data_IF_498847742731
#
_entry.id   IF_498847742731
#
_cell.length_a   1.000
_cell.length_b   1.000
_cell.length_c   1.000
_cell.angle_alpha   90.00
_cell.angle_beta   90.00
_cell.angle_gamma   90.00
#
_symmetry.space_group_name_H-M   'P 1'
#
loop_
_entity.id
_entity.type
_entity.pdbx_description
1 polymer ?
#
# COMPACT_ATOMS: atom_id res chain seq x y z
N UNK A 1 -22.63 -17.96 -55.20
CA UNK A 1 -21.64 -18.93 -54.47
C UNK A 1 -20.48 -18.00 -54.28
N UNK A 2 -20.41 -16.87 -54.05
CA UNK A 2 -18.81 -15.74 -53.72
C UNK A 2 -19.46 -14.74 -52.88
N UNK A 3 -21.34 -14.01 -52.80
CA UNK A 3 -21.00 -13.32 -51.80
C UNK A 3 -21.74 -14.24 -50.04
N UNK A 4 -21.80 -15.46 -50.00
CA UNK A 4 -21.67 -16.30 -48.79
C UNK A 4 -20.47 -16.55 -48.14
N UNK A 5 -19.48 -16.41 -49.19
CA UNK A 5 -17.99 -16.61 -48.71
C UNK A 5 -17.34 -15.38 -47.86
N UNK A 6 -17.71 -14.23 -48.52
CA UNK A 6 -17.51 -13.12 -47.67
C UNK A 6 -17.84 -12.76 -46.74
N UNK A 7 -19.40 -13.01 -45.91
CA UNK A 7 -19.89 -13.03 -44.72
C UNK A 7 -19.00 -13.57 -43.62
N UNK A 8 -18.99 -15.16 -43.52
CA UNK A 8 -17.63 -16.15 -42.73
C UNK A 8 -16.86 -15.30 -42.40
N UNK A 9 -16.02 -14.83 -43.40
CA UNK A 9 -14.85 -14.09 -43.15
C UNK A 9 -14.77 -13.16 -42.14
N UNK A 10 -16.03 -12.07 -41.97
CA UNK A 10 -16.01 -10.94 -41.15
C UNK A 10 -16.49 -11.22 -39.58
N UNK A 11 -17.10 -12.14 -39.47
CA UNK A 11 -17.15 -12.73 -38.11
C UNK A 11 -15.91 -13.29 -37.54
N UNK A 12 -14.76 -13.79 -37.99
CA UNK A 12 -13.82 -14.40 -37.06
C UNK A 12 -12.59 -12.74 -36.80
N UNK A 13 -13.10 -11.90 -36.88
CA UNK A 13 -12.52 -10.81 -36.53
C UNK A 13 -12.58 -9.43 -35.30
N UNK A 14 -13.67 -10.14 -34.12
CA UNK A 14 -14.22 -9.76 -33.50
C UNK A 14 -14.19 -10.77 -31.94
N UNK A 15 -13.53 -11.76 -31.86
CA UNK A 15 -13.09 -12.45 -31.28
C UNK A 15 -12.21 -12.60 -30.63
N UNK A 16 -11.14 -11.61 -30.19
CA UNK A 16 -10.07 -11.41 -29.57
C UNK A 16 -9.57 -10.31 -28.77
N UNK A 17 -10.68 -10.22 -27.54
CA UNK A 17 -10.11 -9.62 -26.57
C UNK A 17 -10.55 -10.21 -25.34
N UNK A 18 -10.00 -11.34 -24.90
CA UNK A 18 -9.61 -11.90 -23.33
C UNK A 18 -8.40 -11.64 -23.03
N UNK A 19 -8.56 -10.20 -22.41
CA UNK A 19 -7.36 -9.97 -21.41
C UNK A 19 -7.86 -10.05 -20.34
N UNK A 20 -7.95 -11.71 -19.74
CA UNK A 20 -8.48 -12.10 -18.79
C UNK A 20 -7.51 -12.07 -17.76
N UNK A 21 -7.25 -11.06 -17.54
CA UNK A 21 -5.93 -9.77 -16.37
C UNK A 21 -6.96 -10.61 -15.07
N UNK A 22 -6.46 -10.95 -14.58
CA UNK A 22 -6.92 -11.39 -12.90
C UNK A 22 -7.61 -10.58 -12.20
N UNK A 23 -8.26 -10.91 -11.47
CA UNK A 23 -9.45 -9.75 -10.44
C UNK A 23 -8.14 -9.38 -9.56
N UNK A 24 -8.17 -7.76 -9.57
CA UNK A 24 -7.34 -6.82 -8.85
C UNK A 24 -7.05 -7.88 -7.12
N UNK A 25 -8.35 -7.74 -6.41
CA UNK A 25 -8.61 -8.62 -5.49
C UNK A 25 -7.26 -10.00 -5.39
N UNK A 26 -7.32 -10.27 -6.27
CA UNK A 26 -6.88 -12.02 -6.18
C UNK A 26 -5.22 -11.73 -6.15
N UNK A 27 -4.76 -10.83 -6.19
CA UNK A 27 -3.41 -10.41 -6.59
C UNK A 27 -3.08 -10.26 -5.25
N UNK A 28 -4.14 -10.01 -4.06
CA UNK A 28 -3.80 -9.65 -2.47
C UNK A 28 -2.75 -10.45 -2.12
N UNK A 29 -1.89 -10.38 -1.25
CA UNK A 29 -1.22 -11.54 -0.40
C UNK A 29 -2.60 -11.72 0.56
N UNK A 30 -2.74 -13.63 1.30
CA UNK A 30 -3.37 -14.01 1.74
C UNK A 30 -3.13 -12.91 3.11
N UNK A 31 -4.24 -13.31 4.09
CA UNK A 31 -4.08 -12.52 5.40
C UNK A 31 -3.29 -13.65 6.06
N UNK A 32 -1.82 -13.67 6.74
CA UNK A 32 -0.88 -14.22 7.43
C UNK A 32 -0.57 -14.06 8.71
N UNK A 33 -0.50 -14.55 9.60
CA UNK A 33 0.21 -13.61 11.02
C UNK A 33 1.52 -14.29 11.15
N UNK A 34 2.46 -14.84 10.19
CA UNK A 34 3.49 -15.73 10.40
C UNK A 34 4.81 -15.35 9.88
N UNK A 35 4.47 -13.73 9.41
CA UNK A 35 5.36 -12.89 9.23
C UNK A 35 6.61 -13.40 7.73
N UNK A 36 5.50 -13.78 6.73
CA UNK A 36 5.79 -13.72 5.41
C UNK A 36 6.46 -12.66 4.79
N UNK A 37 6.20 -11.41 5.38
CA UNK A 37 6.92 -10.05 4.92
C UNK A 37 6.04 -9.41 3.77
N UNK A 38 4.65 -9.53 4.10
CA UNK A 38 3.41 -9.22 2.93
C UNK A 38 3.37 -7.88 2.91
N UNK A 39 2.81 -7.28 1.84
CA UNK A 39 2.13 -6.12 2.03
C UNK A 39 1.05 -5.79 0.41
N UNK A 40 -0.19 -5.39 0.73
CA UNK A 40 -0.91 -5.20 -0.80
C UNK A 40 -2.07 -4.34 -0.08
N UNK A 41 -2.20 -3.93 -0.65
CA UNK A 41 -3.58 -3.34 -0.58
C UNK A 41 -4.12 -2.46 -1.88
N UNK A 42 -5.80 -2.63 -2.30
CA UNK A 42 -6.46 -2.17 -3.32
C UNK A 42 -6.53 -0.48 -3.23
N UNK A 43 -5.90 0.28 -4.38
CA UNK A 43 -5.88 2.02 -4.36
C UNK A 43 -6.92 2.25 -5.29
N UNK A 44 -7.86 2.62 -5.53
CA UNK A 44 -9.40 3.06 -6.38
C UNK A 44 -9.05 1.65 -6.74
N UNK A 45 -9.33 0.24 -6.55
CA UNK A 45 -9.60 -0.64 -6.74
C UNK A 45 -8.47 -0.89 -7.68
N UNK A 46 -7.23 -1.00 -8.03
CA UNK A 46 -6.12 -0.87 -8.31
C UNK A 46 -5.17 -1.68 -7.39
N UNK A 47 -4.51 -3.02 -7.85
CA UNK A 47 -3.66 -3.61 -6.75
C UNK A 47 -2.12 -2.57 -6.33
N UNK A 48 -1.98 -2.28 -5.36
CA UNK A 48 -0.88 -1.69 -4.92
C UNK A 48 -0.17 -2.60 -3.85
N UNK A 49 1.60 -2.83 -4.42
CA UNK A 49 2.51 -3.48 -3.90
C UNK A 49 3.88 -2.80 -3.24
N UNK A 50 4.44 -3.11 -1.94
CA UNK A 50 6.25 -2.93 -2.39
C UNK A 50 6.77 -3.42 -3.35
N UNK A 51 7.64 -2.76 -4.12
CA UNK A 51 8.47 -3.11 -5.19
C UNK A 51 10.15 -2.17 -5.04
N UNK A 52 11.09 -3.56 -5.06
CA UNK A 52 12.21 -2.49 -4.41
C UNK A 52 12.70 -1.97 -6.31
N UNK A 53 13.28 -0.50 -6.28
CA UNK A 53 13.89 -0.19 -6.95
C UNK A 53 15.20 -0.59 -7.45
N UNK A 54 16.38 -0.06 -8.20
CA UNK A 54 17.22 -0.31 -8.37
C UNK A 54 18.48 0.39 -7.32
N UNK A 55 19.05 -0.68 -6.63
CA UNK A 55 20.13 -0.81 -5.54
C UNK A 55 21.10 0.81 -6.29
N UNK A 56 21.66 1.64 -5.35
CA UNK A 56 22.41 2.63 -5.45
C UNK A 56 23.84 2.35 -4.43
N UNK A 57 25.06 3.12 -4.77
CA UNK A 57 25.62 3.05 -3.85
C UNK A 57 25.12 3.61 -2.23
N UNK A 58 24.49 4.66 -2.22
CA UNK A 58 23.63 5.25 -1.16
C UNK A 58 22.24 4.85 -0.27
N UNK A 59 21.53 3.86 -1.00
CA UNK A 59 20.44 2.96 -0.65
C UNK A 59 20.37 2.10 -1.41
N UNK A 60 19.34 1.13 -0.88
CA UNK A 60 19.15 -0.33 -1.50
C UNK A 60 17.99 0.23 -2.32
N UNK A 61 16.97 1.34 -1.87
CA UNK A 61 15.89 1.46 -2.42
C UNK A 61 14.73 0.24 -2.43
N UNK A 62 14.64 0.01 -0.56
CA UNK A 62 13.96 -0.87 -0.64
C UNK A 62 12.24 -0.51 -0.83
N UNK A 63 11.14 -1.53 -1.17
CA UNK A 63 9.86 -1.12 -1.47
C UNK A 63 9.11 -1.03 -0.10
N UNK A 64 9.56 -1.80 0.59
CA UNK A 64 9.03 -1.82 2.11
C UNK A 64 9.84 -1.85 3.00
N UNK A 65 9.57 -0.81 4.29
CA UNK A 65 10.78 -1.09 5.47
C UNK A 65 9.38 -0.32 6.57
N UNK A 66 10.12 -0.72 7.46
CA UNK A 66 9.81 -0.34 8.72
C UNK A 66 10.50 0.43 9.65
N UNK A 67 9.60 0.95 10.42
CA UNK A 67 10.74 2.01 11.30
C UNK A 67 10.11 2.33 13.02
N UNK A 68 10.43 2.38 14.00
CA UNK A 68 9.99 2.86 15.26
C UNK A 68 10.74 4.42 14.99
N UNK A 69 9.79 5.24 15.54
CA UNK A 69 9.91 6.46 15.47
C UNK A 69 9.34 7.23 16.50
N UNK A 70 10.51 7.85 17.22
CA UNK A 70 10.47 8.29 18.62
C UNK A 70 10.51 7.25 19.56
N UNK A 71 9.64 6.52 21.06
CA UNK A 71 9.75 6.01 21.33
C UNK A 71 8.86 4.76 21.43
N UNK A 72 7.74 4.92 21.26
CA UNK A 72 6.75 4.11 21.11
C UNK A 72 5.66 4.33 19.44
N UNK A 73 6.18 4.84 18.41
CA UNK A 73 5.36 4.77 17.53
C UNK A 73 6.22 3.85 16.27
N UNK A 74 4.92 3.23 15.23
CA UNK A 74 5.40 2.63 14.36
C UNK A 74 4.87 2.91 12.94
N UNK A 75 5.89 3.05 11.96
CA UNK A 75 6.14 3.52 10.99
C UNK A 75 5.63 2.21 9.54
N UNK A 76 4.93 2.16 8.78
CA UNK A 76 5.46 1.03 7.58
C UNK A 76 5.56 2.60 6.25
N UNK A 77 6.47 1.97 5.86
CA UNK A 77 7.12 2.72 4.42
C UNK A 77 6.56 2.20 3.28
N UNK A 78 6.17 2.07 2.72
CA UNK A 78 5.54 1.36 0.87
C UNK A 78 5.72 2.31 -0.38
N UNK A 79 6.72 1.63 -1.01
CA UNK A 79 7.56 2.46 -2.36
C UNK A 79 6.95 1.11 -3.41
N UNK A 80 6.30 1.65 -4.25
CA UNK A 80 6.47 0.96 -5.42
C UNK A 80 7.79 1.71 -6.67
N UNK A 81 8.56 1.31 -6.58
CA UNK A 81 9.87 2.07 -7.27
C UNK A 81 10.04 1.68 -8.36
N UNK A 82 10.24 0.44 -8.87
CA UNK A 82 9.93 -0.48 -10.29
C UNK A 82 8.98 0.37 -11.14
N UNK A 83 7.50 0.93 -10.79
CA UNK A 83 7.20 1.55 -12.11
C UNK A 83 7.90 2.52 -12.37
N UNK A 84 7.31 2.49 -13.78
CA UNK A 84 7.89 4.25 -14.81
C UNK A 84 7.10 5.79 -13.68
N UNK A 85 5.87 5.50 -13.23
CA UNK A 85 5.24 5.95 -12.19
C UNK A 85 5.23 5.70 -10.63
N UNK A 86 6.08 6.13 -10.23
CA UNK A 86 6.30 5.34 -8.56
C UNK A 86 5.33 5.79 -7.63
N UNK A 87 4.80 4.90 -6.58
CA UNK A 87 3.52 5.40 -6.11
C UNK A 87 4.60 5.29 -4.24
N UNK A 88 3.79 6.44 -3.70
CA UNK A 88 4.44 5.44 -1.88
C UNK A 88 3.09 6.13 -1.08
N UNK A 89 3.25 4.92 0.06
CA UNK A 89 2.53 5.03 0.79
C UNK A 89 3.03 5.47 2.55
N UNK A 90 2.43 5.84 2.98
CA UNK A 90 3.49 6.19 4.48
C UNK A 90 2.10 5.35 5.66
N UNK A 91 2.27 4.82 6.37
CA UNK A 91 1.35 4.38 7.64
C UNK A 91 1.86 4.83 8.82
N UNK A 92 1.63 5.95 9.67
CA UNK A 92 1.76 5.81 11.22
C UNK A 92 0.65 5.28 12.48
N UNK A 93 1.12 4.47 13.14
CA UNK A 93 0.87 4.00 14.18
C UNK A 93 1.37 4.82 15.49
N UNK A 94 0.52 5.91 15.96
CA UNK A 94 0.91 6.86 17.36
C UNK A 94 0.82 5.66 18.46
N UNK A 95 1.88 5.79 19.24
CA UNK A 95 1.97 4.65 20.92
C UNK A 95 1.59 3.44 20.55
N UNK A 96 2.22 2.92 19.27
CA UNK A 96 1.74 1.54 19.37
C UNK A 96 2.87 0.32 20.23
N UNK A 97 3.65 1.07 20.37
CA UNK A 97 4.76 0.02 21.33
C UNK A 97 4.20 -0.22 22.94
N UNK A 98 2.94 1.22 22.87
CA UNK A 98 2.28 0.83 24.07
C UNK A 98 1.13 0.14 23.91
N UNK A 99 0.57 0.27 22.75
CA UNK A 99 -1.00 -0.36 22.53
C UNK A 99 -1.18 -1.38 21.83
N UNK A 100 -0.22 -2.09 21.21
CA UNK A 100 -0.19 -3.55 20.66
C UNK A 100 -1.41 -3.62 19.78
N UNK A 101 -1.45 -4.74 20.08
CA UNK A 101 -2.66 -5.36 19.01
C UNK A 101 -4.10 -4.57 19.11
N UNK A 102 -4.99 -4.13 18.38
CA UNK A 102 -6.20 -3.86 18.54
C UNK A 102 -6.48 -2.75 17.20
N UNK A 103 -7.55 -2.08 17.19
CA UNK A 103 -7.53 -0.68 16.45
C UNK A 103 -7.21 0.59 16.60
N UNK A 104 -6.80 1.08 15.61
CA UNK A 104 -6.69 2.38 15.56
C UNK A 104 -7.19 3.21 14.33
N UNK A 105 -7.86 4.01 15.24
CA UNK A 105 -8.39 5.55 14.77
C UNK A 105 -7.84 6.03 13.72
N UNK A 106 -7.60 6.28 12.62
CA UNK A 106 -6.78 7.68 11.42
C UNK A 106 -7.56 8.69 11.23
N UNK A 107 -6.87 9.43 12.04
CA UNK A 107 -7.01 10.83 12.55
C UNK A 107 -6.19 11.51 10.86
N UNK A 108 -5.97 13.07 11.02
CA UNK A 108 -5.52 13.92 9.77
C UNK A 108 -3.99 13.86 9.87
N UNK A 109 -3.66 13.80 8.74
CA UNK A 109 -2.04 13.58 8.35
C UNK A 109 -1.53 15.01 7.94
N UNK A 110 -0.36 15.48 8.18
CA UNK A 110 -0.38 17.09 7.25
C UNK A 110 1.14 16.68 6.50
N UNK A 111 1.59 15.39 5.83
CA UNK A 111 2.48 14.99 5.02
C UNK A 111 3.90 14.72 5.43
N UNK A 112 4.24 14.85 6.58
CA UNK A 112 5.69 14.70 7.74
C UNK A 112 5.36 13.81 8.56
N UNK A 113 6.76 13.53 8.97
CA UNK A 113 7.12 11.92 9.79
C UNK A 113 7.81 12.16 11.11
N UNK A 114 7.09 11.16 12.15
CA UNK A 114 8.32 11.24 13.35
C UNK A 114 8.19 12.24 13.82
N UNK A 115 8.38 13.22 14.55
CA UNK A 115 8.48 14.41 15.27
C UNK A 115 7.81 15.08 14.83
N UNK A 116 7.57 15.46 13.38
CA UNK A 116 7.46 17.04 12.88
C UNK A 116 5.62 16.24 12.25
N UNK A 117 5.39 15.00 12.52
CA UNK A 117 3.80 14.01 12.54
C UNK A 117 2.91 14.93 13.18
N UNK A 118 1.95 14.56 13.15
CA UNK A 118 0.29 14.72 14.11
C UNK A 118 0.72 13.85 15.36
N UNK A 119 0.24 14.00 16.42
CA UNK A 119 0.01 12.91 17.24
C UNK A 119 -0.90 12.07 16.87
N UNK A 120 -1.10 11.62 16.23
CA UNK A 120 -2.23 10.24 16.07
C UNK A 120 -2.09 9.33 15.03
N UNK A 121 -2.72 8.70 14.91
CA UNK A 121 -2.66 7.68 13.67
C UNK A 121 -3.01 8.33 12.55
N UNK A 122 -2.12 7.95 11.50
CA UNK A 122 -2.42 8.91 10.23
C UNK A 122 -1.79 7.99 8.71
N UNK A 123 -2.11 8.26 7.45
CA UNK A 123 -1.84 7.70 6.13
C UNK A 123 -1.55 8.80 5.28
N UNK A 124 -0.94 9.02 4.97
CA UNK A 124 -0.57 10.06 3.73
C UNK A 124 0.44 9.12 2.36
N UNK A 125 0.50 9.59 0.81
CA UNK A 125 1.10 9.06 0.09
C UNK A 125 1.27 10.13 -0.98
N UNK A 126 1.90 9.72 -1.96
CA UNK A 126 1.78 10.48 -3.09
C UNK A 126 1.56 9.53 -4.65
N UNK A 127 0.99 9.82 -5.44
CA UNK A 127 0.54 8.57 -6.49
C UNK A 127 0.36 9.94 -7.45
N UNK A 128 0.41 8.87 -8.94
CA UNK A 128 0.23 9.75 -10.07
C UNK A 128 -0.85 9.91 -10.41
N UNK A 129 -1.05 11.26 -10.50
CA UNK A 129 -2.45 11.78 -11.81
C UNK A 129 -2.34 11.55 -12.71
N UNK A 130 -3.17 10.82 -13.36
CA UNK A 130 -3.53 11.15 -14.42
C UNK A 130 -4.44 11.99 -15.37
N UNK A 131 -4.79 12.83 -14.51
CA UNK A 131 -5.96 13.86 -15.21
C UNK A 131 -4.42 15.17 -15.26
N UNK A 132 -3.63 15.27 -14.64
CA UNK A 132 -3.71 16.59 -14.57
C UNK A 132 -1.78 16.41 -14.82
N UNK A 133 -1.31 15.30 -14.89
CA UNK A 133 -0.31 14.27 -16.09
C UNK A 133 1.06 14.61 -14.80
N UNK A 134 0.42 14.63 -13.39
CA UNK A 134 1.70 14.74 -12.53
C UNK A 134 1.58 14.07 -11.04
N UNK A 135 2.34 14.12 -10.14
CA UNK A 135 1.93 13.64 -8.89
C UNK A 135 1.19 13.88 -7.78
N UNK A 136 0.45 13.74 -7.09
CA UNK A 136 -0.45 14.16 -6.34
C UNK A 136 -0.64 13.54 -5.00
N UNK A 137 -0.45 14.58 -3.80
CA UNK A 137 -0.30 13.71 -2.52
C UNK A 137 -1.66 13.99 -1.93
N UNK A 138 -1.97 12.53 -1.03
CA UNK A 138 -3.47 12.41 -0.51
C UNK A 138 -3.04 12.04 1.00
N UNK A 139 -3.66 13.15 1.63
CA UNK A 139 -3.68 13.23 3.34
C UNK A 139 -5.06 12.45 3.96
N UNK A 140 -4.73 11.36 4.97
CA UNK A 140 -5.74 11.06 5.84
C UNK A 140 -6.40 12.19 7.02
N UNK A 141 -7.88 12.22 6.88
CA UNK A 141 -8.46 13.44 7.85
C UNK A 141 -9.32 12.47 9.38
N UNK A 142 -9.77 13.36 9.61
CA UNK A 142 -10.68 12.65 10.56
C UNK A 142 -11.58 11.37 10.07
N UNK A 143 -11.71 10.55 11.16
CA UNK A 143 -12.40 9.50 10.86
C UNK A 143 -12.22 9.02 9.09
N UNK A 144 -11.07 9.38 8.79
CA UNK A 144 -10.88 8.70 7.33
C UNK A 144 -10.76 6.70 7.28
N UNK A 145 -10.71 6.41 8.63
CA UNK A 145 -10.63 4.98 8.01
C UNK A 145 -10.40 4.43 9.60
N UNK A 146 -9.46 3.03 9.94
CA UNK A 146 -9.21 2.59 10.39
C UNK A 146 -7.69 1.36 10.12
N UNK A 147 -6.62 1.20 11.31
CA UNK A 147 -5.83 0.48 10.88
C UNK A 147 -5.89 -0.75 12.23
N UNK A 148 -6.20 -1.78 12.08
CA UNK A 148 -6.40 -3.23 12.89
C UNK A 148 -4.89 -4.21 12.85
N UNK A 149 -4.25 -3.87 14.16
CA UNK A 149 -3.26 -4.87 14.38
C UNK A 149 -3.83 -6.52 15.02
N UNK A 150 -3.38 -7.30 14.09
CA UNK A 150 -4.13 -8.55 14.45
C UNK A 150 -3.31 -9.22 15.21
N UNK A 151 -1.90 -9.48 15.13
CA UNK A 151 -0.86 -10.29 15.59
C UNK A 151 0.03 -9.13 15.55
N UNK A 152 0.80 -9.64 17.35
CA UNK A 152 2.16 -9.02 17.69
C UNK A 152 2.63 -9.55 18.81
N UNK A 153 3.41 -10.71 17.68
CA UNK A 153 4.49 -11.37 18.41
C UNK A 153 5.63 -11.14 18.69
N UNK A 154 5.88 -10.41 20.15
CA UNK A 154 7.28 -9.60 20.30
C UNK A 154 7.98 -10.75 21.26
N UNK A 155 8.80 -11.53 20.45
CA UNK A 155 9.85 -12.37 21.10
C UNK A 155 10.72 -11.74 21.27
N UNK A 156 10.83 -11.16 22.96
CA UNK A 156 12.50 -10.64 23.10
C UNK A 156 13.16 -11.08 22.68
N UNK A 157 14.38 -10.36 22.13
CA UNK A 157 15.52 -10.70 21.59
C UNK A 157 16.10 -11.60 20.16
N UNK A 158 14.60 -11.87 19.71
CA UNK A 158 14.51 -12.68 18.07
C UNK A 158 13.94 -11.79 17.41
N UNK A 159 12.52 -12.15 16.89
CA UNK A 159 12.15 -11.13 15.75
C UNK A 159 10.51 -10.67 16.53
N UNK A 160 9.71 -9.37 15.95
CA UNK A 160 8.68 -9.07 15.59
C UNK A 160 7.88 -9.56 14.37
N UNK A 161 6.91 -10.46 15.21
CA UNK A 161 5.81 -10.00 13.44
C UNK A 161 4.39 -9.50 14.30
N UNK A 162 4.39 -8.38 13.12
CA UNK A 162 3.48 -7.40 13.27
C UNK A 162 2.59 -7.75 12.29
N UNK A 163 1.39 -8.13 12.06
CA UNK A 163 0.23 -8.47 11.38
C UNK A 163 -0.81 -7.57 11.46
N UNK A 164 -1.67 -7.06 10.02
CA UNK A 164 -2.85 -6.42 10.26
C UNK A 164 -3.45 -5.61 9.28
N UNK A 165 -4.91 -5.29 8.96
CA UNK A 165 -5.32 -5.26 7.96
C UNK A 165 -5.88 -3.48 7.83
N UNK A 166 -5.51 -2.54 6.69
CA UNK A 166 -6.62 -1.48 6.98
C UNK A 166 -7.12 -1.09 5.78
N UNK A 167 -7.66 0.17 6.27
CA UNK A 167 -8.26 0.57 5.02
C UNK A 167 -8.87 2.19 5.29
N UNK A 168 -9.14 3.47 4.25
CA UNK A 168 -9.05 4.42 4.71
C UNK A 168 -9.41 5.30 3.27
N UNK A 169 -10.32 6.22 3.56
CA UNK A 169 -10.32 7.28 2.47
C UNK A 169 -8.85 8.12 2.62
N UNK A 170 -8.35 8.61 1.41
CA UNK A 170 -7.59 9.97 1.56
C UNK A 170 -8.11 11.22 0.46
N UNK A 171 -7.58 12.25 0.96
CA UNK A 171 -8.26 13.34 0.32
C UNK A 171 -6.84 14.14 -0.62
N UNK A 172 -7.30 14.55 -1.38
CA UNK A 172 -5.98 15.21 -2.51
C UNK A 172 -6.03 16.72 -1.73
N UNK A 173 -4.58 17.29 -1.10
CA UNK A 173 -4.44 18.49 -0.49
C UNK A 173 -4.40 19.84 -1.28
N UNK A 174 -4.49 19.27 -2.59
CA UNK A 174 -4.52 20.66 -3.13
C UNK A 174 -6.13 20.70 -3.82
N UNK A 175 -6.88 19.79 -4.17
CA UNK A 175 -8.21 19.51 -4.32
C UNK A 175 -8.45 18.57 -3.22
N UNK A 176 -9.30 19.19 -2.87
CA UNK A 176 -10.29 17.87 -1.47
C UNK A 176 -11.68 17.12 -2.06
N UNK A 177 -12.19 17.37 -3.16
CA UNK A 177 -13.04 17.16 -4.02
C UNK A 177 -12.71 15.60 -4.95
N UNK A 178 -11.31 15.43 -5.12
CA UNK A 178 -10.08 14.35 -5.43
C UNK A 178 -9.59 13.89 -4.04
N UNK A 179 -10.29 12.15 -4.54
CA UNK A 179 -10.29 11.88 -2.96
C UNK A 179 -9.79 10.44 -3.62
N UNK A 180 -8.93 9.39 -2.82
CA UNK A 180 -8.51 7.88 -3.43
C UNK A 180 -9.06 6.92 -2.41
N UNK A 181 -9.25 5.77 -2.46
CA UNK A 181 -9.97 4.64 -1.64
C UNK A 181 -9.01 3.69 -1.31
N UNK A 182 -8.69 3.34 0.06
CA UNK A 182 -7.22 2.43 0.36
C UNK A 182 -8.18 1.56 1.37
N UNK A 183 -8.16 0.13 0.63
CA UNK A 183 -9.66 -1.10 0.75
C UNK A 183 -8.60 -1.94 0.84
N UNK A 184 -8.96 -2.96 1.20
CA UNK A 184 -8.29 -4.83 1.78
C UNK A 184 -6.85 -4.57 1.83
N UNK A 185 -6.12 -3.90 2.59
CA UNK A 185 -5.17 -3.32 3.25
C UNK A 185 -4.45 -4.41 3.95
N UNK A 186 -3.69 -4.78 3.89
CA UNK A 186 -3.21 -6.23 4.93
C UNK A 186 -1.54 -6.00 4.91
N UNK A 187 -0.98 -6.43 6.08
CA UNK A 187 0.90 -6.72 5.94
C UNK A 187 0.54 -7.36 6.79
N UNK A 188 2.04 -8.04 6.80
CA UNK A 188 2.53 -9.27 7.75
C UNK A 188 4.16 -9.32 7.82
N UNK A 189 4.31 -8.70 8.68
CA UNK A 189 5.88 -8.12 8.86
C UNK A 189 7.01 -8.97 9.96
N UNK A 190 7.86 -9.34 9.66
CA UNK A 190 8.89 -9.89 10.47
C UNK A 190 10.22 -8.68 10.36
N UNK A 191 10.58 -8.03 11.72
CA UNK A 191 10.96 -7.35 11.25
C UNK A 191 12.74 -7.69 11.31
N UNK A 192 13.21 -8.59 11.40
CA UNK A 192 14.78 -9.12 10.87
C UNK A 192 14.56 -9.69 9.66
N UNK A 193 13.98 -10.31 9.21
CA UNK A 193 13.97 -10.82 7.29
C UNK A 193 14.07 -9.78 6.78
N UNK A 194 12.32 -9.13 6.68
CA UNK A 194 12.21 -7.91 5.98
C UNK A 194 13.48 -7.27 5.57
N UNK A 195 14.68 -7.40 6.18
CA UNK A 195 15.86 -6.76 5.73
C UNK A 195 16.44 -6.94 4.73
N UNK A 196 16.28 -8.50 4.34
CA UNK A 196 16.60 -8.93 3.65
C UNK A 196 15.58 -9.63 2.05
N UNK A 197 14.36 -9.16 2.81
CA UNK A 197 13.13 -9.41 1.57
C UNK A 197 13.25 -8.90 0.52
N UNK A 198 13.38 -9.32 -0.83
CA UNK A 198 13.55 -8.22 -1.84
C UNK A 198 11.77 -8.79 -2.33
N UNK A 199 11.41 -7.21 -2.65
CA UNK A 199 10.04 -7.33 -3.27
C UNK A 199 9.93 -6.78 -4.82
N UNK A 200 9.09 -7.40 -5.35
CA UNK A 200 9.55 -7.37 -6.94
C UNK A 200 8.55 -6.90 -7.78
#
# INVERSE_FOLDING_TARGET
MKILKTLIACLLLIACTTDDAPPQESLLPPITMTGENTFGCLIDGEFFKPRDGQSTINSENKGLRVVQTETDNWEIHVFDRKSNKTKSLYIHLEDYFINKEGRYEIGAANGLRGVDGPNNNYLYGSFWNSAIGDYSNYHSFEGSGSIEVIEDNQDSGNFYIISGVFQAKLLNIENPMDSLIISQGHFDIESISLQSTSFD
#
